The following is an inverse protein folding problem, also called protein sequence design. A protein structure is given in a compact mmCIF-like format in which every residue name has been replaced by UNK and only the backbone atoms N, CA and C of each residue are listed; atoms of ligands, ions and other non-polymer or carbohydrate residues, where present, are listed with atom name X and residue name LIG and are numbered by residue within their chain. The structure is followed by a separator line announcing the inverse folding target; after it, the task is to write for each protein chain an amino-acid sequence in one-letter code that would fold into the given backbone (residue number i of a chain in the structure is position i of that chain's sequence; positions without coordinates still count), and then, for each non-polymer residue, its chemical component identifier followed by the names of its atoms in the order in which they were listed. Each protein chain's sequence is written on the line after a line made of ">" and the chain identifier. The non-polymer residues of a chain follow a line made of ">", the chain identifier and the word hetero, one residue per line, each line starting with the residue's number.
data_IF_361010951302
#
_entry.id   IF_361010951302
#
_cell.length_a   1.000
_cell.length_b   1.000
_cell.length_c   1.000
_cell.angle_alpha   90.00
_cell.angle_beta   90.00
_cell.angle_gamma   90.00
#
_symmetry.space_group_name_H-M   'P 1'
#
loop_
_entity.id
_entity.type
_entity.pdbx_description
1 polymer ?
#
# COMPACT_ATOMS: atom_id res chain seq x y z
N UNK A 1 -54.67 33.48 -22.37
CA UNK A 1 -55.66 32.30 -21.92
C UNK A 1 -54.71 31.34 -21.76
N UNK A 2 -54.60 31.13 -20.67
CA UNK A 2 -53.37 30.20 -19.52
C UNK A 2 -53.46 28.88 -19.91
N UNK A 3 -52.51 27.99 -20.66
CA UNK A 3 -52.61 26.84 -20.14
C UNK A 3 -51.34 25.99 -19.92
N UNK A 4 -50.71 26.31 -19.18
CA UNK A 4 -49.96 25.85 -18.58
C UNK A 4 -50.18 24.06 -18.04
N UNK A 5 -49.57 23.64 -19.29
CA UNK A 5 -49.36 21.96 -18.97
C UNK A 5 -48.00 21.36 -18.05
N UNK A 6 -48.54 21.94 -16.55
CA UNK A 6 -47.44 20.90 -15.48
C UNK A 6 -48.04 19.29 -15.92
N UNK A 7 -46.47 18.80 -16.35
CA UNK A 7 -46.05 17.45 -16.26
C UNK A 7 -45.41 17.13 -15.35
N UNK A 8 -45.32 17.33 -13.92
CA UNK A 8 -44.94 17.22 -13.23
C UNK A 8 -44.93 15.88 -12.94
N UNK A 9 -43.51 14.93 -13.40
CA UNK A 9 -43.37 13.61 -13.41
C UNK A 9 -43.00 13.80 -12.40
N UNK A 10 -43.31 14.17 -10.80
CA UNK A 10 -43.49 13.26 -9.58
C UNK A 10 -43.74 12.15 -9.46
N UNK A 11 -42.92 11.07 -10.50
CA UNK A 11 -42.84 9.63 -9.30
C UNK A 11 -41.40 9.01 -9.44
N UNK A 12 -40.46 9.59 -9.58
CA UNK A 12 -38.74 8.36 -9.18
C UNK A 12 -38.57 8.46 -8.27
N UNK A 13 -39.38 7.60 -7.39
CA UNK A 13 -38.70 7.28 -6.31
C UNK A 13 -37.61 6.94 -5.74
N UNK A 14 -37.11 7.92 -5.18
CA UNK A 14 -35.44 7.87 -5.23
C UNK A 14 -35.00 6.54 -4.95
N UNK A 15 -35.69 5.44 -4.44
CA UNK A 15 -34.88 4.09 -4.21
C UNK A 15 -35.48 3.41 -5.30
N UNK A 16 -35.72 3.78 -6.69
CA UNK A 16 -35.93 3.30 -7.84
C UNK A 16 -34.74 3.68 -9.03
N UNK A 17 -34.88 5.06 -8.73
CA UNK A 17 -33.52 5.49 -9.09
C UNK A 17 -32.17 4.43 -8.88
N UNK A 18 -32.00 4.62 -7.37
CA UNK A 18 -30.74 4.55 -6.83
C UNK A 18 -30.43 2.51 -7.50
N UNK A 19 -31.47 1.90 -7.12
CA UNK A 19 -31.25 0.43 -7.40
C UNK A 19 -31.24 0.11 -9.18
N UNK A 20 -31.73 1.04 -9.88
CA UNK A 20 -31.37 0.82 -11.26
C UNK A 20 -30.18 1.30 -11.42
N UNK A 21 -29.49 2.73 -10.39
CA UNK A 21 -27.99 2.88 -10.73
C UNK A 21 -27.24 1.76 -10.01
N UNK A 22 -27.52 1.29 -9.23
CA UNK A 22 -26.60 -0.38 -8.56
C UNK A 22 -26.83 -1.22 -9.61
N UNK A 23 -27.74 -1.30 -9.94
CA UNK A 23 -27.94 -2.60 -11.22
C UNK A 23 -26.93 -2.22 -12.21
N UNK A 24 -27.06 -1.43 -12.63
CA UNK A 24 -26.27 -0.70 -14.03
C UNK A 24 -24.60 -1.04 -13.69
N UNK A 25 -24.24 -0.26 -12.22
CA UNK A 25 -22.88 -0.10 -12.07
C UNK A 25 -22.36 -1.72 -11.43
N UNK A 26 -23.10 -2.87 -11.18
CA UNK A 26 -22.85 -4.19 -10.58
C UNK A 26 -22.64 -5.15 -12.12
N UNK A 27 -23.57 -4.47 -13.01
CA UNK A 27 -23.40 -5.25 -14.97
C UNK A 27 -21.98 -4.89 -15.23
N UNK A 28 -21.78 -3.19 -14.97
CA UNK A 28 -20.26 -3.01 -15.55
C UNK A 28 -19.38 -3.49 -14.44
N UNK A 29 -19.27 -3.62 -13.31
CA UNK A 29 -18.48 -4.05 -12.48
C UNK A 29 -17.86 -5.38 -12.73
N UNK A 30 -19.40 -6.03 -13.42
CA UNK A 30 -18.90 -7.52 -13.79
C UNK A 30 -18.89 -8.22 -14.88
N UNK A 31 -18.90 -6.60 -16.27
CA UNK A 31 -17.72 -6.59 -17.25
C UNK A 31 -16.74 -6.72 -17.22
N UNK A 32 -16.09 -5.47 -16.17
CA UNK A 32 -14.96 -5.16 -15.72
C UNK A 32 -14.29 -6.30 -15.06
N UNK A 33 -14.43 -7.25 -14.43
CA UNK A 33 -14.42 -8.58 -13.58
C UNK A 33 -13.68 -9.59 -14.64
N UNK A 34 -14.32 -9.64 -15.93
CA UNK A 34 -14.37 -10.53 -16.81
C UNK A 34 -12.66 -10.21 -17.51
N UNK A 35 -12.15 -9.30 -17.24
CA UNK A 35 -10.77 -8.54 -17.93
C UNK A 35 -9.67 -8.94 -17.40
N UNK A 36 -8.49 -10.11 -18.17
CA UNK A 36 -7.45 -10.72 -17.21
C UNK A 36 -6.55 -9.65 -16.70
N UNK A 37 -5.78 -8.00 -17.58
CA UNK A 37 -5.87 -7.67 -16.86
C UNK A 37 -6.35 -6.91 -15.41
N UNK A 38 -7.61 -6.64 -15.74
CA UNK A 38 -8.12 -6.32 -14.15
C UNK A 38 -8.01 -7.42 -12.67
N UNK A 39 -7.80 -8.50 -13.75
CA UNK A 39 -7.69 -9.90 -12.55
C UNK A 39 -6.25 -10.08 -11.76
N UNK A 40 -5.37 -9.45 -13.26
CA UNK A 40 -3.85 -9.47 -12.40
C UNK A 40 -3.70 -8.77 -11.54
N UNK A 41 -4.38 -7.00 -11.80
CA UNK A 41 -4.41 -5.71 -11.18
C UNK A 41 -4.94 -5.92 -10.04
N UNK A 42 -5.94 -6.79 -9.13
CA UNK A 42 -6.84 -7.08 -8.05
C UNK A 42 -5.43 -8.23 -7.35
N UNK A 43 -5.53 -9.46 -8.53
CA UNK A 43 -4.42 -10.32 -7.96
C UNK A 43 -3.49 -9.98 -6.64
N UNK A 44 -2.77 -8.68 -7.78
CA UNK A 44 -1.35 -7.81 -7.23
C UNK A 44 -1.73 -7.28 -5.90
N UNK A 45 -2.52 -6.12 -6.24
CA UNK A 45 -3.40 -5.49 -4.75
C UNK A 45 -3.52 -6.17 -3.54
N UNK A 46 -4.31 -7.09 -3.49
CA UNK A 46 -4.81 -8.50 -2.53
C UNK A 46 -3.64 -8.55 -2.04
N UNK A 47 -2.74 -9.48 -3.27
CA UNK A 47 -1.24 -9.85 -2.77
C UNK A 47 -0.25 -8.97 -1.82
N UNK A 48 -0.12 -7.55 -2.67
CA UNK A 48 0.26 -7.25 -2.05
C UNK A 48 0.08 -5.99 -0.82
N UNK A 49 -1.50 -6.42 -0.67
CA UNK A 49 -1.76 -6.05 0.86
C UNK A 49 -1.28 -6.77 1.98
N UNK A 50 -0.84 -8.26 1.61
CA UNK A 50 -0.44 -8.95 3.02
C UNK A 50 0.12 -8.55 4.17
N UNK A 51 1.29 -8.16 3.61
CA UNK A 51 2.85 -7.51 4.24
C UNK A 51 2.76 -6.40 5.57
N UNK A 52 1.78 -5.79 5.15
CA UNK A 52 1.39 -4.82 6.13
C UNK A 52 1.28 -5.31 7.24
N UNK A 53 -0.25 -5.76 7.53
CA UNK A 53 -0.73 -6.07 8.53
C UNK A 53 0.07 -7.31 9.42
N UNK A 54 1.24 -8.10 8.31
CA UNK A 54 2.23 -9.16 9.25
C UNK A 54 3.43 -8.53 9.98
N UNK A 55 4.16 -7.21 9.13
CA UNK A 55 4.59 -6.29 9.45
C UNK A 55 4.16 -5.63 11.12
N UNK A 56 3.11 -5.57 11.33
CA UNK A 56 2.53 -4.70 12.23
C UNK A 56 2.87 -5.81 13.68
N UNK A 57 2.98 -6.79 13.33
CA UNK A 57 3.21 -8.01 14.61
C UNK A 57 4.49 -7.99 14.86
N UNK A 58 5.66 -7.32 14.04
CA UNK A 58 6.48 -7.51 14.59
C UNK A 58 7.54 -7.06 15.83
N UNK A 59 6.67 -5.89 16.73
CA UNK A 59 7.13 -5.65 17.86
C UNK A 59 6.67 -6.87 18.84
N UNK A 60 5.70 -7.68 18.41
CA UNK A 60 5.17 -8.89 19.29
C UNK A 60 6.15 -9.97 18.85
N UNK A 61 6.83 -10.22 17.54
CA UNK A 61 7.50 -11.30 17.45
C UNK A 61 8.81 -10.87 17.82
N UNK A 62 9.96 -9.58 17.81
CA UNK A 62 10.45 -9.86 18.81
C UNK A 62 10.72 -9.88 20.00
N UNK A 63 9.80 -9.43 20.53
CA UNK A 63 9.73 -9.65 22.48
C UNK A 63 9.26 -10.89 22.47
N UNK A 64 8.91 -12.16 21.70
CA UNK A 64 8.67 -13.27 21.38
C UNK A 64 10.24 -13.86 22.13
N UNK A 65 10.80 -13.33 20.63
CA UNK A 65 12.48 -13.96 20.71
C UNK A 65 13.27 -13.90 21.85
N UNK A 66 12.64 -12.65 22.89
CA UNK A 66 13.87 -12.43 24.01
C UNK A 66 14.37 -11.16 23.79
N UNK A 67 13.77 -10.00 22.90
CA UNK A 67 13.99 -8.82 23.22
C UNK A 67 13.39 -8.12 23.97
N UNK A 68 13.60 -7.19 25.24
CA UNK A 68 13.46 -6.74 25.87
C UNK A 68 12.21 -5.60 25.49
N UNK A 69 11.02 -5.56 26.23
CA UNK A 69 10.18 -4.10 25.71
C UNK A 69 11.21 -2.46 25.72
N UNK A 70 11.51 -2.67 26.20
CA UNK A 70 12.36 -1.31 25.48
C UNK A 70 12.86 -1.15 24.15
N UNK A 71 13.57 -2.25 23.99
CA UNK A 71 14.52 -2.47 22.57
C UNK A 71 13.44 -2.44 21.85
N UNK A 72 13.05 -3.43 21.75
CA UNK A 72 11.59 -3.27 20.73
C UNK A 72 10.65 -2.04 20.13
N UNK A 73 10.74 -1.29 21.29
CA UNK A 73 10.06 -0.19 21.13
C UNK A 73 10.34 0.93 20.44
N UNK A 74 12.15 0.46 21.17
CA UNK A 74 13.20 1.73 20.51
C UNK A 74 13.81 1.17 18.92
N UNK A 75 13.49 0.21 18.55
CA UNK A 75 13.73 -0.50 17.09
C UNK A 75 12.18 -0.26 16.06
N UNK A 76 11.27 -0.48 16.61
CA UNK A 76 9.88 0.11 15.74
C UNK A 76 9.60 1.46 15.97
N UNK A 77 10.45 2.55 16.52
CA UNK A 77 9.94 3.47 16.77
C UNK A 77 10.99 3.89 15.68
N UNK A 78 12.24 3.46 15.50
CA UNK A 78 13.61 3.69 14.61
C UNK A 78 12.75 3.10 13.19
N UNK A 79 12.15 2.02 13.12
CA UNK A 79 11.68 1.81 11.74
C UNK A 79 10.50 2.93 11.18
N UNK A 80 9.49 3.62 11.77
CA UNK A 80 8.82 4.54 11.48
C UNK A 80 9.37 5.80 11.09
N UNK A 81 10.95 5.84 11.44
CA UNK A 81 11.16 7.19 11.24
C UNK A 81 12.07 7.06 9.79
N UNK A 82 12.68 5.91 9.70
CA UNK A 82 13.01 5.41 8.70
C UNK A 82 11.89 5.48 7.25
N UNK A 83 10.56 5.08 7.35
CA UNK A 83 9.69 5.21 6.86
C UNK A 83 9.40 6.80 6.29
N UNK A 84 9.01 7.45 7.48
CA UNK A 84 8.85 8.93 7.50
C UNK A 84 9.83 9.46 6.01
N UNK A 85 11.16 9.17 6.88
CA UNK A 85 12.49 9.63 5.72
C UNK A 85 12.39 8.99 4.24
N UNK A 86 11.94 7.45 4.12
CA UNK A 86 12.06 7.09 3.01
C UNK A 86 11.07 7.92 1.89
N UNK A 87 9.71 8.70 2.65
CA UNK A 87 8.72 8.91 2.30
C UNK A 87 9.53 10.09 1.03
N UNK A 88 9.62 10.78 1.91
CA UNK A 88 9.84 12.00 1.60
C UNK A 88 11.76 12.05 0.73
N UNK A 89 12.15 11.19 0.22
CA UNK A 89 13.23 11.20 -0.37
C UNK A 89 12.65 10.17 -2.02
N UNK A 90 11.90 9.51 -1.47
CA UNK A 90 10.79 8.66 -2.55
C UNK A 90 10.31 9.86 -3.39
N UNK A 91 9.30 10.73 -2.66
CA UNK A 91 8.59 11.95 -3.21
C UNK A 91 9.37 12.54 -3.88
N UNK A 92 10.67 13.14 -3.49
CA UNK A 92 11.76 14.24 -3.99
C UNK A 92 12.21 13.68 -4.92
N UNK A 93 12.70 11.98 -4.96
CA UNK A 93 13.47 11.23 -6.27
C UNK A 93 12.75 11.11 -7.64
N UNK A 94 10.78 10.78 -7.22
CA UNK A 94 10.33 10.83 -7.97
C UNK A 94 10.09 12.36 -8.51
N UNK A 95 9.43 13.29 -7.61
CA UNK A 95 9.77 14.72 -8.64
C UNK A 95 10.74 14.76 -10.01
N UNK A 96 11.76 14.57 -9.27
CA UNK A 96 12.78 14.80 -10.12
C UNK A 96 13.47 14.32 -11.29
N UNK A 97 12.70 13.03 -11.29
CA UNK A 97 13.24 11.70 -12.09
C UNK A 97 12.34 12.28 -13.50
N UNK A 98 10.74 12.04 -12.97
CA UNK A 98 9.54 12.72 -13.69
C UNK A 98 10.00 14.12 -14.47
N UNK A 99 10.87 14.62 -14.52
CA UNK A 99 11.36 15.35 -15.48
C UNK A 99 11.89 15.41 -16.29
N UNK A 100 12.54 13.72 -16.56
CA UNK A 100 13.12 12.82 -17.56
C UNK A 100 12.53 12.16 -17.84
N UNK A 101 11.77 11.52 -16.69
CA UNK A 101 11.03 10.30 -17.48
C UNK A 101 9.59 10.17 -17.63
N UNK A 102 8.73 11.23 -17.61
CA UNK A 102 7.50 11.48 -17.35
C UNK A 102 6.19 10.45 -17.05
N UNK A 103 6.22 9.50 -18.01
CA UNK A 103 5.29 8.21 -17.66
C UNK A 103 5.87 6.83 -16.98
N UNK A 104 7.03 7.29 -16.88
CA UNK A 104 7.68 6.03 -16.25
C UNK A 104 8.22 5.62 -15.07
N UNK A 105 8.36 7.21 -14.68
CA UNK A 105 9.26 7.16 -13.57
C UNK A 105 8.09 6.61 -12.43
N UNK A 106 7.41 6.86 -12.02
CA UNK A 106 6.52 6.68 -11.18
C UNK A 106 5.86 4.82 -10.96
N UNK A 107 6.56 4.10 -12.07
CA UNK A 107 5.68 2.57 -12.45
C UNK A 107 7.35 2.10 -12.25
N UNK A 108 8.56 2.83 -12.41
CA UNK A 108 10.10 1.84 -12.03
C UNK A 108 10.12 2.18 -10.71
N UNK A 109 9.75 3.44 -9.95
CA UNK A 109 9.96 3.99 -8.53
C UNK A 109 9.74 2.31 -7.54
N UNK A 110 8.01 2.37 -8.63
CA UNK A 110 6.94 1.32 -7.64
C UNK A 110 7.73 -0.59 -7.63
N UNK A 111 8.01 -0.20 -8.86
CA UNK A 111 8.68 -1.60 -8.90
C UNK A 111 9.61 -1.85 -8.32
N UNK A 112 11.02 -0.88 -8.17
CA UNK A 112 11.80 -0.66 -7.23
C UNK A 112 11.88 -0.96 -5.91
N UNK A 113 10.56 -0.76 -5.29
CA UNK A 113 10.51 -0.65 -3.87
C UNK A 113 9.86 -1.90 -3.64
N UNK A 114 8.96 -2.12 -4.46
CA UNK A 114 8.24 -3.32 -3.98
C UNK A 114 8.97 -4.81 -4.30
N UNK A 115 9.71 -4.61 -5.34
CA UNK A 115 10.88 -5.90 -5.72
C UNK A 115 11.98 -5.97 -4.63
N UNK A 116 12.51 -4.65 -4.03
CA UNK A 116 13.64 -4.71 -2.96
C UNK A 116 13.01 -5.43 -1.49
N UNK A 117 11.56 -5.32 -1.26
CA UNK A 117 10.89 -5.60 -0.10
C UNK A 117 11.13 -6.98 -0.09
N UNK A 118 10.52 -7.94 -1.19
CA UNK A 118 11.23 -9.02 -0.90
C UNK A 118 12.18 -9.93 -0.55
N UNK A 119 13.24 -9.35 -1.11
CA UNK A 119 14.89 -10.27 -0.55
C UNK A 119 15.02 -9.82 0.78
N UNK A 120 15.27 -8.45 1.25
CA UNK A 120 14.89 -7.58 2.32
C UNK A 120 14.47 -8.62 3.35
N UNK A 121 12.86 -8.59 3.39
CA UNK A 121 11.82 -9.45 4.15
C UNK A 121 12.62 -10.86 4.24
N UNK A 122 13.20 -11.84 2.95
CA UNK A 122 13.63 -12.79 3.12
C UNK A 122 15.10 -12.59 4.43
N UNK A 123 15.44 -11.99 4.18
CA UNK A 123 17.02 -11.91 5.11
C UNK A 123 16.39 -11.41 6.31
N UNK A 124 15.31 -10.82 6.31
CA UNK A 124 15.23 -10.00 7.90
C UNK A 124 14.33 -11.97 8.67
N UNK A 125 13.57 -12.88 7.84
CA UNK A 125 13.06 -14.01 8.34
C UNK A 125 13.58 -14.81 8.66
N UNK A 126 14.57 -15.50 7.88
CA UNK A 126 15.67 -16.45 7.43
C UNK A 126 17.37 -16.25 7.10
N UNK A 127 17.87 -15.02 7.28
CA UNK A 127 19.09 -14.55 7.19
C UNK A 127 19.53 -14.08 8.63
N UNK A 128 18.89 -13.49 9.70
CA UNK A 128 19.47 -13.22 10.79
C UNK A 128 19.17 -14.51 11.90
N UNK A 129 20.28 -14.64 13.13
CA UNK A 129 19.77 -15.82 13.70
C UNK A 129 18.69 -15.08 14.88
N UNK A 130 17.88 -15.77 15.39
CA UNK A 130 16.96 -15.59 16.36
C UNK A 130 17.70 -15.15 18.01
N UNK A 131 18.60 -14.55 17.77
CA UNK A 131 19.18 -13.77 19.00
C UNK A 131 19.42 -12.28 19.64
N UNK A 132 18.78 -12.39 21.23
CA UNK A 132 18.88 -10.70 21.35
C UNK A 132 19.96 -10.13 21.39
N UNK A 133 21.26 -10.53 21.01
CA UNK A 133 22.97 -10.49 20.78
C UNK A 133 22.43 -9.40 19.36
N UNK A 134 21.79 -10.03 18.76
CA UNK A 134 21.79 -9.46 17.35
C UNK A 134 20.83 -8.06 17.21
N UNK A 135 20.06 -7.25 18.20
CA UNK A 135 19.67 -6.23 17.80
C UNK A 135 20.25 -5.27 16.75
N UNK A 136 21.51 -4.65 16.78
CA UNK A 136 21.89 -4.23 15.92
C UNK A 136 21.44 -4.36 14.71
N UNK A 137 21.72 -5.59 14.35
CA UNK A 137 21.21 -6.28 12.59
C UNK A 137 20.07 -6.39 12.34
N UNK A 138 19.04 -6.36 13.31
CA UNK A 138 17.56 -6.12 13.02
C UNK A 138 16.88 -4.78 12.92
N UNK A 139 17.52 -4.47 13.48
CA UNK A 139 17.66 -2.94 13.71
C UNK A 139 17.54 -2.08 12.15
N UNK A 140 19.57 -2.55 11.92
CA UNK A 140 19.47 -2.24 10.41
C UNK A 140 18.80 -2.78 9.54
N UNK A 141 18.30 -3.97 9.44
CA UNK A 141 17.21 -4.63 8.55
C UNK A 141 15.90 -4.10 8.52
N UNK A 142 15.26 -3.71 9.85
CA UNK A 142 13.92 -2.98 9.38
C UNK A 142 14.27 -1.73 9.24
N UNK A 143 15.20 -1.11 9.69
CA UNK A 143 15.57 0.44 9.13
C UNK A 143 15.91 0.55 7.78
N UNK A 144 16.38 -0.36 7.06
CA UNK A 144 16.29 -0.60 5.69
C UNK A 144 15.33 -0.68 4.56
N UNK A 145 14.42 -1.77 5.27
CA UNK A 145 13.25 -1.78 4.81
C UNK A 145 12.16 -0.88 4.32
N UNK A 146 12.11 0.31 6.50
CA UNK A 146 11.40 0.72 6.13
C UNK A 146 11.34 1.83 5.08
N UNK A 147 12.92 2.04 4.91
CA UNK A 147 13.67 3.10 3.69
C UNK A 147 12.82 2.92 2.56
N UNK A 148 12.98 1.75 1.93
CA UNK A 148 12.56 1.28 1.10
C UNK A 148 11.10 0.75 0.42
N UNK A 149 10.20 0.38 1.61
CA UNK A 149 9.06 0.04 1.63
C UNK A 149 8.09 1.52 1.47
N UNK A 150 8.91 2.40 1.68
CA UNK A 150 7.92 3.94 1.79
C UNK A 150 7.93 4.80 0.62
N UNK A 151 8.86 4.50 -0.54
CA UNK A 151 8.90 5.29 -1.54
C UNK A 151 7.98 4.80 -2.84
N UNK A 152 6.87 3.22 -2.31
CA UNK A 152 5.88 3.17 -3.13
C UNK A 152 4.91 4.47 -2.79
N UNK A 153 4.40 4.36 -1.42
CA UNK A 153 3.03 5.36 -1.17
C UNK A 153 3.82 6.83 -1.72
N UNK A 154 5.07 7.40 -1.47
CA UNK A 154 5.58 8.94 -1.96
C UNK A 154 5.78 8.96 -3.62
N UNK A 155 5.93 7.89 -4.29
CA UNK A 155 5.84 7.92 -6.10
C UNK A 155 4.63 7.68 -6.52
N UNK A 156 3.53 6.98 -5.78
CA UNK A 156 2.05 7.36 -6.86
C UNK A 156 1.25 8.07 -6.27
N UNK A 157 1.68 9.04 -5.32
CA UNK A 157 1.07 10.38 -4.73
C UNK A 157 1.26 11.74 -5.84
#
# INVERSE_FOLDING_TARGET
>A
MFVEKNSVNADSSPGKSLSLELKEFLEEAKSVMKIPSFQILIAQGVSGSFPWPALAFTPMWLELIGFTHKETTFLWSMFQVACSIGGLFGGKMGDILSIRLPNLVRIILSQISAGSFIPLAWILMFGLPDDPSTALKHGLTLFIIGLFTSWNVAATN
#
